data_IF_538925096106
#
_entry.id   IF_538925096106
#
_cell.length_a   1.000
_cell.length_b   1.000
_cell.length_c   1.000
_cell.angle_alpha   90.00
_cell.angle_beta   90.00
_cell.angle_gamma   90.00
#
_symmetry.space_group_name_H-M   'P 1'
#
loop_
_entity.id
_entity.type
_entity.pdbx_description
1 polymer ?
#
# COMPACT_ATOMS: atom_id res chain seq x y z
N UNK A 1 -26.19 -49.98 0.19
CA UNK A 1 -25.15 -50.27 -1.29
C UNK A 1 -25.23 -48.96 -1.96
N UNK A 2 -24.60 -48.49 -2.72
CA UNK A 2 -24.03 -46.68 -3.53
C UNK A 2 -23.66 -45.85 -2.45
N UNK A 3 -22.24 -45.86 -2.71
CA UNK A 3 -21.48 -44.61 -2.22
C UNK A 3 -21.18 -43.76 -4.02
N UNK A 4 -21.46 -42.39 -3.87
CA UNK A 4 -21.37 -41.57 -4.84
C UNK A 4 -20.12 -41.03 -4.70
N UNK A 5 -19.36 -41.18 -5.55
CA UNK A 5 -18.06 -40.50 -6.24
C UNK A 5 -17.58 -38.78 -6.18
N UNK A 6 -16.78 -38.52 -5.75
CA UNK A 6 -17.06 -36.77 -6.10
C UNK A 6 -15.42 -37.21 -6.76
N UNK A 7 -15.43 -37.00 -7.57
CA UNK A 7 -13.78 -36.46 -8.21
C UNK A 7 -13.34 -35.11 -8.40
N UNK A 8 -12.57 -35.07 -7.33
CA UNK A 8 -11.61 -33.56 -7.60
C UNK A 8 -10.26 -33.96 -8.87
N UNK A 9 -10.47 -32.69 -9.42
CA UNK A 9 -9.07 -33.37 -10.63
C UNK A 9 -7.32 -32.35 -9.91
N UNK A 10 -6.64 -33.16 -9.81
CA UNK A 10 -5.75 -33.53 -9.41
C UNK A 10 -4.29 -32.57 -10.56
N UNK A 11 -4.17 -30.90 -10.22
CA UNK A 11 -2.89 -30.37 -10.96
C UNK A 11 -1.73 -30.57 -10.34
N UNK A 12 -0.46 -31.45 -11.27
CA UNK A 12 0.64 -31.68 -10.50
C UNK A 12 1.62 -29.88 -10.49
N UNK A 13 2.31 -29.86 -9.65
CA UNK A 13 3.66 -28.00 -10.04
C UNK A 13 4.57 -28.96 -9.49
N UNK A 14 5.92 -29.35 -10.96
CA UNK A 14 7.14 -29.93 -10.75
C UNK A 14 8.14 -28.82 -10.14
N UNK A 15 8.88 -29.15 -9.28
CA UNK A 15 10.22 -28.63 -8.70
C UNK A 15 10.55 -29.16 -8.84
N UNK A 16 12.14 -28.32 -9.18
CA UNK A 16 13.49 -28.71 -9.29
C UNK A 16 14.36 -28.01 -8.11
N UNK A 17 14.74 -29.16 -7.22
CA UNK A 17 15.66 -28.88 -6.62
C UNK A 17 17.18 -28.87 -7.12
N UNK A 18 17.88 -27.62 -7.65
CA UNK A 18 19.46 -28.04 -7.44
C UNK A 18 20.08 -27.95 -5.90
N UNK A 19 20.88 -29.32 -5.88
CA UNK A 19 21.76 -28.96 -4.67
C UNK A 19 22.88 -28.41 -5.16
N UNK A 20 23.52 -27.11 -4.50
CA UNK A 20 24.80 -26.35 -4.37
C UNK A 20 25.29 -27.33 -3.48
N UNK A 21 26.48 -28.07 -3.83
CA UNK A 21 27.14 -28.07 -3.20
C UNK A 21 28.98 -26.97 -2.61
N UNK A 22 29.04 -26.79 -1.84
CA UNK A 22 30.53 -26.18 -1.12
C UNK A 22 31.77 -26.89 -1.77
N UNK A 23 32.00 -26.27 -3.17
CA UNK A 23 33.69 -26.17 -3.77
C UNK A 23 34.73 -25.45 -3.22
N UNK A 24 35.47 -25.83 -2.25
CA UNK A 24 37.00 -25.26 -2.18
C UNK A 24 37.76 -24.49 -3.26
N UNK A 25 38.11 -23.53 -2.80
CA UNK A 25 38.94 -22.61 -3.77
C UNK A 25 40.27 -23.16 -3.94
N UNK A 26 40.90 -23.78 -5.19
CA UNK A 26 42.82 -23.77 -4.86
C UNK A 26 43.15 -23.13 -6.05
N UNK A 27 44.26 -22.71 -6.13
CA UNK A 27 44.90 -21.91 -6.47
C UNK A 27 44.86 -21.59 -7.96
N UNK A 28 44.71 -22.32 -9.18
CA UNK A 28 45.49 -22.61 -9.97
C UNK A 28 44.36 -22.83 -11.13
N UNK A 29 43.46 -21.44 -11.85
CA UNK A 29 42.42 -21.67 -12.00
C UNK A 29 42.26 -22.34 -13.78
N UNK A 30 41.35 -23.29 -13.29
CA UNK A 30 41.17 -24.13 -14.56
C UNK A 30 39.97 -25.44 -14.03
N UNK A 31 38.24 -25.33 -14.28
CA UNK A 31 37.82 -26.98 -13.73
C UNK A 31 36.82 -26.72 -15.05
N UNK A 32 36.99 -28.30 -15.73
CA UNK A 32 36.17 -28.52 -17.45
C UNK A 32 35.23 -28.84 -16.86
N UNK A 33 34.26 -27.90 -17.61
CA UNK A 33 32.83 -28.80 -17.82
C UNK A 33 32.10 -30.69 -18.02
N UNK A 34 32.49 -31.32 -17.09
CA UNK A 34 31.51 -32.67 -17.56
C UNK A 34 30.29 -32.86 -17.49
N UNK A 35 29.36 -33.02 -18.72
CA UNK A 35 27.84 -33.20 -18.53
C UNK A 35 27.39 -34.78 -18.42
N UNK A 36 26.75 -34.72 -17.38
CA UNK A 36 26.00 -36.38 -17.04
C UNK A 36 25.22 -36.56 -15.44
N UNK A 37 24.34 -36.35 -15.62
CA UNK A 37 23.03 -37.25 -15.28
C UNK A 37 21.56 -36.74 -15.21
N UNK A 38 20.59 -37.57 -15.01
CA UNK A 38 19.11 -37.31 -15.32
C UNK A 38 18.64 -36.86 -14.60
N UNK A 39 17.62 -35.99 -13.58
CA UNK A 39 17.18 -36.17 -12.32
C UNK A 39 16.01 -36.88 -12.01
N UNK A 40 15.95 -37.45 -10.94
CA UNK A 40 15.39 -38.26 -10.36
C UNK A 40 13.94 -37.97 -10.02
N UNK A 41 12.71 -37.68 -10.86
CA UNK A 41 11.50 -37.27 -9.87
C UNK A 41 10.54 -38.27 -8.99
N UNK A 42 10.62 -37.59 -7.53
CA UNK A 42 9.67 -37.97 -6.43
C UNK A 42 8.57 -37.61 -6.47
N UNK A 43 7.26 -38.11 -6.72
CA UNK A 43 6.06 -37.57 -6.45
C UNK A 43 5.39 -37.26 -5.00
N UNK A 44 5.66 -36.16 -4.51
CA UNK A 44 4.79 -36.19 -2.98
C UNK A 44 3.48 -35.85 -3.08
N UNK A 45 2.73 -36.05 -2.54
CA UNK A 45 0.99 -35.45 -2.28
C UNK A 45 1.26 -35.04 -1.23
N UNK A 46 0.85 -33.34 -1.37
CA UNK A 46 0.27 -32.44 -0.53
C UNK A 46 -1.26 -32.71 -0.49
N UNK A 47 -1.38 -32.56 1.00
CA UNK A 47 -2.92 -32.82 1.33
C UNK A 47 -3.29 -31.26 1.07
N UNK A 48 -4.60 -31.25 0.20
CA UNK A 48 -5.26 -29.70 0.07
C UNK A 48 -6.35 -29.67 1.41
N UNK A 49 -5.72 -28.26 1.90
CA UNK A 49 -6.60 -27.77 2.82
C UNK A 49 -7.94 -26.81 2.43
N UNK A 50 -8.70 -27.27 2.46
CA UNK A 50 -10.14 -27.02 2.17
C UNK A 50 -10.35 -26.04 2.80
N UNK A 51 -10.49 -24.58 1.88
CA UNK A 51 -10.53 -23.25 2.69
C UNK A 51 -12.16 -23.66 2.96
N UNK A 52 -12.26 -23.21 4.79
CA UNK A 52 -13.64 -22.60 5.25
C UNK A 52 -13.44 -21.07 4.90
N UNK A 53 -14.47 -21.04 4.57
CA UNK A 53 -15.06 -19.70 4.76
C UNK A 53 -16.11 -19.20 5.85
N UNK A 54 -15.57 -19.22 6.73
CA UNK A 54 -16.36 -17.92 7.75
C UNK A 54 -15.15 -18.29 9.05
N UNK A 55 -14.74 -17.13 9.18
CA UNK A 55 -14.01 -16.78 9.94
C UNK A 55 -13.41 -15.38 10.25
N UNK A 56 -14.84 -14.18 10.29
CA UNK A 56 -14.60 -13.31 10.61
C UNK A 56 -13.81 -12.93 11.91
N UNK A 57 -12.55 -13.01 11.55
CA UNK A 57 -11.05 -12.36 13.05
C UNK A 57 -11.66 -11.07 12.78
N UNK A 58 -12.08 -10.91 14.12
CA UNK A 58 -11.82 -9.27 15.05
C UNK A 58 -10.70 -9.24 15.49
N UNK A 59 -9.97 -7.92 14.60
CA UNK A 59 -8.92 -7.50 14.75
C UNK A 59 -9.16 -6.85 16.05
N UNK A 60 -8.09 -6.83 16.73
CA UNK A 60 -8.26 -5.76 18.13
C UNK A 60 -8.48 -4.27 17.45
N UNK A 61 -9.28 -3.44 17.93
CA UNK A 61 -8.98 -2.22 17.78
C UNK A 61 -7.56 -1.42 18.30
N UNK A 62 -6.72 -2.23 18.74
CA UNK A 62 -5.31 -1.29 19.31
C UNK A 62 -4.13 -1.50 18.01
N UNK A 63 -4.93 -2.63 17.30
CA UNK A 63 -3.71 -3.27 16.09
C UNK A 63 -4.05 -2.07 14.53
N UNK A 64 -4.89 -1.44 15.26
CA UNK A 64 -5.30 -0.33 13.80
C UNK A 64 -5.00 1.33 14.10
N UNK A 65 -3.95 1.14 14.78
CA UNK A 65 -3.23 2.40 14.97
C UNK A 65 -3.28 3.57 13.65
N UNK A 66 -3.75 4.21 13.33
CA UNK A 66 -4.25 4.68 12.04
C UNK A 66 -2.98 5.27 11.49
N UNK A 67 -2.09 4.41 10.68
CA UNK A 67 -1.04 4.45 10.25
C UNK A 67 -1.09 4.55 8.84
N UNK A 68 -2.16 4.20 8.22
CA UNK A 68 -1.81 3.34 6.64
C UNK A 68 -2.78 5.11 5.73
N UNK A 69 -2.02 5.60 4.61
CA UNK A 69 -3.00 6.46 3.79
C UNK A 69 -3.73 5.38 3.19
N UNK A 70 -4.79 6.36 3.08
CA UNK A 70 -6.01 5.39 1.95
C UNK A 70 -6.76 6.41 1.64
N UNK A 71 -7.01 6.15 0.50
CA UNK A 71 -8.33 6.76 -0.43
C UNK A 71 -9.58 6.24 -0.03
N UNK A 72 -10.66 6.78 -0.33
CA UNK A 72 -12.05 6.74 -0.96
C UNK A 72 -12.69 6.04 -1.78
N UNK A 73 -13.59 5.63 -1.70
CA UNK A 73 -14.57 5.73 -3.29
C UNK A 73 -14.50 6.81 -3.47
N UNK A 74 -14.56 6.92 -5.22
CA UNK A 74 -15.01 8.17 -5.81
C UNK A 74 -13.86 9.36 -5.87
N UNK A 75 -12.89 8.58 -5.14
CA UNK A 75 -11.47 9.60 -5.91
C UNK A 75 -10.60 9.24 -6.91
N UNK A 76 -10.57 10.13 -7.83
CA UNK A 76 -9.89 9.29 -9.28
C UNK A 76 -8.42 10.21 -9.50
N UNK A 77 -8.13 8.62 -9.33
CA UNK A 77 -6.25 8.70 -10.10
C UNK A 77 -5.83 9.16 -11.36
N UNK A 78 -5.28 9.84 -11.55
CA UNK A 78 -4.80 10.28 -12.72
C UNK A 78 -3.60 9.08 -13.24
N UNK A 79 -3.97 8.31 -14.60
CA UNK A 79 -3.51 7.37 -15.26
C UNK A 79 -2.99 7.98 -16.60
N UNK A 80 -2.31 6.77 -17.50
CA UNK A 80 -1.77 7.41 -18.82
C UNK A 80 -2.70 7.30 -19.85
N UNK A 81 -4.38 6.78 -19.03
CA UNK A 81 -5.54 6.56 -20.09
C UNK A 81 -6.68 7.39 -19.67
N UNK A 82 -6.27 8.43 -18.77
CA UNK A 82 -7.31 9.44 -17.97
C UNK A 82 -7.41 9.38 -16.77
N UNK A 83 -8.30 9.64 -15.89
CA UNK A 83 -8.63 10.00 -15.13
C UNK A 83 -9.72 8.45 -14.20
N UNK A 84 -8.92 7.95 -13.36
CA UNK A 84 -9.54 6.22 -13.20
C UNK A 84 -9.79 6.34 -11.59
N UNK A 85 -11.14 6.06 -11.37
CA UNK A 85 -11.65 6.08 -9.92
C UNK A 85 -10.92 5.32 -9.60
N UNK A 86 -10.39 5.36 -7.78
CA UNK A 86 -9.50 4.26 -7.48
C UNK A 86 -10.15 2.93 -7.21
N UNK A 87 -11.31 3.06 -6.84
CA UNK A 87 -11.86 1.70 -6.69
C UNK A 87 -12.02 0.32 -7.64
N UNK A 88 -11.84 1.18 -9.09
CA UNK A 88 -11.48 0.44 -9.84
C UNK A 88 -10.08 -0.28 -10.32
N UNK A 89 -8.79 0.24 -9.76
CA UNK A 89 -7.67 0.22 -9.81
C UNK A 89 -7.09 -1.48 -9.54
N UNK A 90 -6.31 -2.18 -10.00
CA UNK A 90 -5.91 -3.32 -10.35
C UNK A 90 -4.26 -3.31 -10.31
N UNK A 91 -3.85 -4.59 -9.98
CA UNK A 91 -2.16 -4.72 -9.98
C UNK A 91 -2.27 -5.08 -11.19
N UNK A 92 -0.71 -4.77 -11.78
CA UNK A 92 -0.51 -4.42 -13.63
C UNK A 92 -1.16 -2.36 -14.23
N UNK A 93 -1.83 -2.09 -13.44
CA UNK A 93 -2.33 -0.77 -13.73
C UNK A 93 -1.07 0.20 -14.22
N UNK A 94 -1.01 1.41 -14.74
CA UNK A 94 -0.39 2.17 -14.92
C UNK A 94 -0.70 3.39 -14.40
N UNK A 95 -0.04 4.09 -13.37
CA UNK A 95 -0.40 5.34 -12.24
C UNK A 95 0.74 6.17 -12.77
N UNK A 96 -0.04 7.52 -13.11
CA UNK A 96 1.07 9.03 -13.23
C UNK A 96 1.64 9.24 -11.81
N UNK A 97 2.95 8.99 -11.93
CA UNK A 97 3.62 9.55 -10.60
C UNK A 97 4.17 11.10 -11.05
N UNK A 98 4.67 11.45 -9.94
CA UNK A 98 5.43 12.73 -9.56
C UNK A 98 6.96 12.80 -10.05
N UNK A 99 7.79 11.65 -9.82
CA UNK A 99 9.07 11.96 -10.05
C UNK A 99 9.57 11.02 -10.64
N UNK A 100 9.26 9.67 -11.16
CA UNK A 100 9.40 8.32 -11.97
C UNK A 100 8.34 8.25 -13.29
N UNK A 101 7.32 8.94 -13.74
CA UNK A 101 7.20 9.11 -14.82
C UNK A 101 5.90 8.06 -14.11
N UNK A 102 4.93 7.31 -15.61
CA UNK A 102 3.94 6.28 -15.06
C UNK A 102 4.70 5.20 -14.49
N UNK A 103 4.25 4.81 -13.22
CA UNK A 103 4.64 3.46 -12.40
C UNK A 103 3.48 2.64 -12.54
N UNK A 104 3.62 0.97 -12.02
CA UNK A 104 2.96 -0.28 -12.17
C UNK A 104 2.65 -0.06 -10.65
N UNK A 105 1.24 -0.44 -10.39
CA UNK A 105 0.39 -0.83 -9.30
C UNK A 105 1.05 -2.36 -9.12
N UNK A 106 1.67 -2.61 -8.03
CA UNK A 106 1.53 -3.66 -7.30
C UNK A 106 0.91 -4.53 -6.70
N UNK A 107 0.25 -3.67 -5.63
CA UNK A 107 -0.71 -4.47 -4.91
C UNK A 107 -1.71 -3.42 -4.64
N UNK A 108 -3.26 -3.78 -4.62
CA UNK A 108 -4.05 -3.06 -3.90
C UNK A 108 -4.72 -3.20 -3.21
N UNK A 109 -5.25 -2.84 -1.68
CA UNK A 109 -6.00 -3.57 -0.55
C UNK A 109 -7.61 -2.56 -0.47
N UNK A 110 -7.90 -3.23 0.25
CA UNK A 110 -9.10 -2.70 0.50
C UNK A 110 -9.64 -2.92 2.15
N UNK A 111 -9.93 -1.61 3.25
CA UNK A 111 -10.38 -2.33 4.45
C UNK A 111 -11.54 -1.39 4.38
N UNK A 112 -12.74 -2.03 5.06
CA UNK A 112 -14.19 -1.18 5.71
C UNK A 112 -14.09 -0.80 7.14
N UNK A 113 -14.79 0.10 7.50
CA UNK A 113 -14.75 0.54 8.75
C UNK A 113 -16.17 0.81 8.91
N UNK A 114 -16.88 -0.03 9.24
CA UNK A 114 -18.35 -0.02 10.03
C UNK A 114 -18.65 0.88 11.26
N UNK A 115 -20.07 1.38 11.21
CA UNK A 115 -20.52 2.56 12.13
C UNK A 115 -19.67 2.01 14.01
N UNK A 116 -19.91 1.06 14.41
CA UNK A 116 -19.56 0.01 15.16
C UNK A 116 -17.81 0.91 15.70
N UNK A 117 -16.93 0.21 14.40
CA UNK A 117 -15.96 0.57 14.33
C UNK A 117 -15.12 2.26 14.62
N UNK A 118 -15.91 2.85 13.76
CA UNK A 118 -16.04 4.90 13.64
C UNK A 118 -16.48 4.85 15.18
N UNK A 119 -17.34 4.27 16.00
CA UNK A 119 -17.69 4.76 17.30
C UNK A 119 -16.55 4.64 17.85
N UNK A 120 -15.86 3.25 17.74
CA UNK A 120 -15.02 2.70 18.87
C UNK A 120 -13.63 3.63 18.80
N UNK A 121 -13.78 4.18 17.35
CA UNK A 121 -12.24 4.61 16.97
C UNK A 121 -12.74 6.00 16.00
N UNK A 122 -13.14 6.86 16.84
CA UNK A 122 -13.91 8.52 15.70
C UNK A 122 -12.44 8.89 15.29
N UNK A 123 -11.39 8.95 15.52
CA UNK A 123 -10.02 9.37 14.89
C UNK A 123 -10.31 8.97 13.61
N UNK A 124 -9.99 7.55 13.47
CA UNK A 124 -10.28 6.69 12.05
C UNK A 124 -11.23 7.65 11.14
N UNK A 125 -11.81 8.69 11.29
CA UNK A 125 -12.96 8.62 10.45
C UNK A 125 -12.54 9.88 9.57
N UNK A 126 -12.65 9.56 8.10
CA UNK A 126 -11.85 10.62 6.87
C UNK A 126 -12.16 11.64 6.95
N UNK A 127 -11.25 12.63 6.80
CA UNK A 127 -10.97 14.42 6.72
C UNK A 127 -11.45 14.45 5.35
N UNK A 128 -12.25 15.12 5.38
CA UNK A 128 -12.96 16.20 4.30
C UNK A 128 -12.39 17.27 3.62
N UNK A 129 -11.62 17.17 2.55
CA UNK A 129 -11.23 18.48 1.75
C UNK A 129 -12.08 18.98 1.01
N UNK A 130 -12.21 20.17 0.91
CA UNK A 130 -13.55 20.95 0.22
C UNK A 130 -12.52 21.00 -1.37
N UNK A 131 -12.77 21.58 -2.56
CA UNK A 131 -12.20 22.12 -3.45
C UNK A 131 -12.05 23.03 -3.10
N UNK A 132 -10.26 23.52 -3.63
CA UNK A 132 -9.83 24.69 -3.60
C UNK A 132 -9.19 25.22 -2.33
N UNK A 133 -9.47 24.22 -1.46
CA UNK A 133 -8.85 24.73 0.40
C UNK A 133 -7.21 24.30 0.46
N UNK A 134 -6.54 23.80 -0.53
CA UNK A 134 -5.39 23.75 -0.67
C UNK A 134 -4.97 25.09 -1.57
N UNK A 135 -5.28 25.79 -2.14
CA UNK A 135 -5.43 26.49 -2.80
C UNK A 135 -6.03 26.89 -4.34
N UNK A 136 -5.91 27.37 -5.43
CA UNK A 136 -6.65 27.31 -6.33
C UNK A 136 -6.31 26.22 -7.59
N UNK A 137 -8.12 25.54 -7.73
CA UNK A 137 -8.35 24.19 -8.22
C UNK A 137 -7.71 22.58 -7.42
N UNK A 138 -7.28 23.10 -6.00
CA UNK A 138 -6.39 22.31 -5.35
C UNK A 138 -7.39 21.95 -3.91
N UNK A 139 -8.00 20.72 -3.67
CA UNK A 139 -7.96 19.49 -4.66
C UNK A 139 -9.32 20.13 -5.43
N UNK A 140 -9.35 19.27 -6.97
CA UNK A 140 -10.28 20.30 -8.18
C UNK A 140 -11.50 19.65 -7.51
N UNK A 141 -11.70 18.16 -6.62
CA UNK A 141 -13.19 18.14 -6.39
C UNK A 141 -13.26 17.69 -4.91
N UNK A 142 -14.05 18.01 -3.94
CA UNK A 142 -14.38 17.56 -2.70
C UNK A 142 -13.75 15.56 -2.56
N UNK A 143 -12.91 15.84 -2.20
CA UNK A 143 -12.41 14.51 -1.27
C UNK A 143 -12.20 14.31 0.07
N UNK A 144 -12.40 12.96 0.57
CA UNK A 144 -12.30 12.27 1.43
C UNK A 144 -11.32 11.32 1.22
N UNK A 145 -10.09 11.90 2.55
CA UNK A 145 -9.00 10.72 3.21
C UNK A 145 -8.39 10.40 4.10
N UNK A 146 -8.01 8.92 4.30
CA UNK A 146 -7.69 8.81 5.81
C UNK A 146 -7.37 9.89 7.03
N UNK A 147 -7.32 9.97 7.63
CA UNK A 147 -6.99 10.93 8.81
C UNK A 147 -4.97 10.82 8.28
N UNK A 148 -4.16 9.81 8.26
CA UNK A 148 -3.01 9.98 8.08
C UNK A 148 -2.64 10.23 6.71
N UNK A 149 -3.13 10.29 5.74
CA UNK A 149 -3.08 10.18 4.29
C UNK A 149 -2.63 11.49 3.95
N UNK A 150 -1.09 11.78 3.70
CA UNK A 150 -0.09 12.82 3.40
C UNK A 150 -0.62 13.53 2.12
N UNK A 151 -0.61 14.77 2.05
CA UNK A 151 -0.92 15.84 0.51
C UNK A 151 0.24 16.35 0.69
N UNK A 152 1.12 17.08 -0.67
CA UNK A 152 2.05 17.81 -0.91
C UNK A 152 2.03 19.02 -0.86
N UNK A 153 3.00 19.68 -0.66
CA UNK A 153 2.82 21.10 -0.30
C UNK A 153 3.97 21.94 -0.73
N UNK A 154 3.82 22.50 -2.27
CA UNK A 154 5.19 23.40 -3.12
C UNK A 154 5.16 24.68 -2.90
N UNK A 155 4.27 25.15 -2.12
CA UNK A 155 3.85 26.69 -2.18
C UNK A 155 4.95 27.76 -1.47
N UNK A 156 4.60 29.07 -1.68
CA UNK A 156 6.03 29.69 -1.13
C UNK A 156 5.68 29.64 0.57
N UNK A 157 5.19 29.21 1.74
CA UNK A 157 4.79 29.29 2.88
C UNK A 157 5.66 28.06 3.17
N UNK A 158 5.91 26.54 1.99
CA UNK A 158 7.20 26.20 2.20
C UNK A 158 8.34 26.41 2.28
N UNK A 159 8.98 27.35 1.33
CA UNK A 159 9.90 27.76 0.99
C UNK A 159 10.51 28.95 1.93
N UNK A 160 9.79 29.24 2.24
CA UNK A 160 10.03 30.76 3.33
C UNK A 160 10.44 29.51 5.26
N UNK A 161 9.39 28.90 5.04
CA UNK A 161 9.67 28.02 6.26
C UNK A 161 10.09 26.41 6.40
N UNK A 162 10.42 26.23 5.87
CA UNK A 162 11.23 24.84 5.37
C UNK A 162 12.04 25.23 4.28
N UNK A 163 13.59 24.27 4.58
CA UNK A 163 14.59 24.03 3.22
C UNK A 163 14.10 23.43 2.61
N UNK A 164 13.70 22.71 2.54
CA UNK A 164 12.70 21.96 1.41
C UNK A 164 11.48 22.99 0.15
N UNK A 165 12.07 22.55 -0.87
CA UNK A 165 10.42 22.93 -1.59
C UNK A 165 9.74 22.33 -1.70
N UNK A 166 9.25 21.16 -1.21
CA UNK A 166 8.51 20.38 -1.05
C UNK A 166 8.40 19.84 0.53
N UNK A 167 7.09 19.58 1.07
CA UNK A 167 7.02 19.07 1.80
C UNK A 167 5.53 17.93 1.92
N UNK A 168 5.24 17.41 3.15
CA UNK A 168 3.90 16.71 2.97
C UNK A 168 3.46 16.47 4.29
N UNK A 169 1.87 16.92 4.28
CA UNK A 169 1.36 17.06 5.41
C UNK A 169 -0.18 16.33 6.13
N UNK A 170 0.09 15.09 6.55
CA UNK A 170 -1.19 14.28 6.99
C UNK A 170 -2.42 15.07 6.67
N UNK A 171 -3.43 14.75 6.59
CA UNK A 171 -5.34 15.14 6.28
C UNK A 171 -5.25 15.87 7.83
N UNK A 172 -5.12 14.97 8.68
CA UNK A 172 -5.56 15.13 10.39
C UNK A 172 -4.73 16.00 10.78
N UNK A 173 -3.62 16.91 10.44
CA UNK A 173 -2.91 18.37 10.59
C UNK A 173 -3.65 19.58 10.22
N UNK A 174 -4.18 19.21 9.14
CA UNK A 174 -4.49 20.04 8.53
C UNK A 174 -6.13 20.77 9.22
N UNK A 175 -6.85 20.05 9.98
CA UNK A 175 -8.29 20.43 9.92
C UNK A 175 -8.09 21.53 10.69
N UNK A 176 -7.16 22.16 11.24
CA UNK A 176 -7.36 24.11 11.69
C UNK A 176 -7.46 24.53 9.91
N UNK A 177 -7.29 24.34 9.01
CA UNK A 177 -6.89 25.00 7.82
C UNK A 177 -8.74 25.40 7.09
N UNK A 178 -9.53 26.43 6.87
CA UNK A 178 -10.78 26.29 6.38
C UNK A 178 -11.06 25.20 5.73
N UNK A 179 -11.82 24.90 5.42
CA UNK A 179 -12.36 23.73 4.15
C UNK A 179 -11.73 22.77 4.21
N UNK A 180 -11.12 22.37 5.43
CA UNK A 180 -10.73 20.64 5.77
C UNK A 180 -11.45 20.31 7.14
N UNK A 181 -12.09 18.97 7.40
CA UNK A 181 -13.04 19.06 8.41
C UNK A 181 -13.07 17.43 8.59
N UNK A 182 -12.95 17.05 9.82
CA UNK A 182 -13.31 15.61 9.95
C UNK A 182 -14.86 15.45 9.68
N UNK A 183 -14.91 14.39 8.56
CA UNK A 183 -16.16 13.98 8.21
C UNK A 183 -16.97 13.27 9.17
N UNK A 184 -18.31 13.11 9.09
CA UNK A 184 -19.21 12.37 10.05
C UNK A 184 -19.95 11.29 9.22
N UNK A 185 -19.48 10.30 9.17
CA UNK A 185 -19.99 9.27 8.17
C UNK A 185 -20.21 7.91 8.64
N UNK A 186 -21.31 7.22 8.96
CA UNK A 186 -21.44 5.68 9.46
C UNK A 186 -20.77 4.89 9.33
N UNK A 187 -20.11 4.60 7.72
CA UNK A 187 -19.41 3.78 7.69
C UNK A 187 -17.89 4.63 6.59
N UNK A 188 -17.21 3.82 6.18
CA UNK A 188 -15.80 4.43 5.32
C UNK A 188 -15.20 3.03 4.76
N UNK A 189 -15.06 3.06 3.61
CA UNK A 189 -14.40 1.75 2.95
C UNK A 189 -12.77 2.53 2.74
N UNK A 190 -11.49 2.10 3.08
CA UNK A 190 -10.67 2.30 2.52
C UNK A 190 -9.90 2.09 1.74
N UNK A 191 -8.83 2.11 0.76
CA UNK A 191 -8.74 1.68 -0.51
C UNK A 191 -7.10 1.97 -0.73
N UNK A 192 -6.14 1.11 -0.26
CA UNK A 192 -4.72 1.45 -0.55
C UNK A 192 -3.97 0.97 -1.64
N UNK A 193 -3.26 1.35 -2.54
CA UNK A 193 -2.48 0.48 -3.57
C UNK A 193 -0.84 0.99 -3.36
N UNK A 194 -0.17 0.25 -3.37
CA UNK A 194 1.65 0.60 -3.39
C UNK A 194 1.95 0.72 -5.07
N UNK A 195 3.31 0.80 -4.66
CA UNK A 195 4.26 0.74 -6.24
C UNK A 195 5.35 -0.73 -5.65
N UNK A 196 6.51 -0.71 -6.52
CA UNK A 196 7.69 -0.85 -6.25
C UNK A 196 8.45 -0.15 -4.92
N UNK A 197 8.21 1.17 -5.12
CA UNK A 197 8.74 2.04 -4.10
C UNK A 197 7.75 3.01 -3.90
N UNK A 198 7.47 3.81 -2.91
CA UNK A 198 6.76 5.13 -2.60
C UNK A 198 6.91 5.91 -3.44
N UNK A 199 5.67 6.26 -4.18
CA UNK A 199 5.38 7.79 -5.26
C UNK A 199 4.10 8.37 -4.48
N UNK A 200 4.33 9.77 -5.18
CA UNK A 200 3.33 10.79 -4.92
C UNK A 200 2.41 10.51 -6.66
N UNK A 201 1.28 10.29 -5.82
CA UNK A 201 0.31 10.10 -7.20
C UNK A 201 -0.61 11.35 -7.21
N UNK A 202 -1.03 11.40 -8.24
CA UNK A 202 -2.43 12.82 -8.24
C UNK A 202 -3.61 12.22 -8.66
N UNK A 203 -4.13 12.54 -7.44
CA UNK A 203 -5.38 12.09 -7.05
C UNK A 203 -6.49 13.22 -7.19
N UNK A 204 -7.63 13.36 -7.49
CA UNK A 204 -8.35 14.46 -7.86
C UNK A 204 -7.54 16.01 -7.92
N UNK A 205 -6.56 16.02 -8.87
CA UNK A 205 -5.99 17.46 -8.55
C UNK A 205 -4.92 17.75 -7.99
N UNK A 206 -4.79 16.99 -6.87
CA UNK A 206 -3.75 16.85 -5.72
C UNK A 206 -3.00 15.58 -5.61
N UNK A 207 -1.56 16.53 -5.41
CA UNK A 207 -0.40 14.97 -4.92
C UNK A 207 -0.94 14.84 -4.07
N UNK A 208 -0.71 13.77 -3.42
CA UNK A 208 -0.89 12.29 -2.59
C UNK A 208 0.15 11.51 -2.74
N UNK A 209 0.44 10.80 -1.29
CA UNK A 209 1.21 9.78 -0.93
C UNK A 209 0.14 8.32 -1.88
N UNK A 210 1.04 7.75 -2.77
CA UNK A 210 0.74 5.97 -2.57
C UNK A 210 0.52 5.15 -1.17
N UNK A 211 0.51 3.86 -0.72
CA UNK A 211 0.96 3.47 -0.15
C UNK A 211 2.52 3.08 -0.12
N UNK A 212 3.09 3.24 1.27
CA UNK A 212 4.33 2.96 1.93
C UNK A 212 4.46 1.81 3.10
N UNK A 213 4.90 0.71 2.32
CA UNK A 213 5.04 -0.39 3.02
C UNK A 213 6.44 -0.30 4.18
N UNK A 214 5.97 0.37 5.28
CA UNK A 214 7.14 0.52 6.45
C UNK A 214 6.66 -0.12 7.57
N UNK A 215 7.87 -0.51 8.63
CA UNK A 215 6.93 -1.51 9.81
C UNK A 215 5.85 -0.98 10.33
N UNK A 216 5.00 0.03 10.69
CA UNK A 216 4.32 0.74 11.42
C UNK A 216 2.74 0.68 10.55
N UNK A 217 3.12 0.77 9.29
CA UNK A 217 2.28 0.66 8.22
C UNK A 217 1.82 -0.64 7.93
N UNK A 218 2.78 -2.06 8.25
CA UNK A 218 2.08 -3.13 7.85
C UNK A 218 1.66 -3.94 8.95
N UNK A 219 1.88 -3.07 10.47
CA UNK A 219 1.29 -3.79 11.15
C UNK A 219 0.11 -3.19 11.42
N UNK A 220 -0.90 -1.93 11.09
CA UNK A 220 -2.06 -1.40 10.31
C UNK A 220 -2.64 -2.80 9.84
N UNK A 221 -1.97 -3.14 8.81
CA UNK A 221 -3.14 -4.20 8.00
C UNK A 221 -3.12 -5.73 8.75
N UNK A 222 -4.36 -6.26 8.41
CA UNK A 222 -4.73 -7.40 8.66
C UNK A 222 -3.98 -8.16 8.21
N UNK A 223 -3.94 -9.67 8.64
CA UNK A 223 -3.30 -10.38 8.43
C UNK A 223 -2.82 -11.42 6.83
N UNK A 224 -4.18 -10.82 6.33
CA UNK A 224 -4.07 -11.51 4.80
C UNK A 224 -3.57 -10.25 3.80
N UNK A 225 -3.91 -9.39 3.86
CA UNK A 225 -3.41 -8.08 3.20
C UNK A 225 -2.02 -8.05 3.58
N UNK A 226 -1.06 -8.06 4.75
CA UNK A 226 0.24 -8.19 5.28
C UNK A 226 0.77 -9.40 4.38
N UNK A 227 0.09 -10.58 4.60
CA UNK A 227 0.45 -11.44 4.04
C UNK A 227 1.01 -11.79 2.46
N UNK A 228 -0.19 -11.25 1.88
CA UNK A 228 -0.17 -11.02 0.24
C UNK A 228 1.33 -9.67 -0.19
N UNK A 229 1.33 -8.79 0.48
CA UNK A 229 2.58 -8.02 0.72
C UNK A 229 3.52 -8.29 0.77
N UNK A 230 3.70 -9.28 1.76
CA UNK A 230 5.34 -10.06 1.90
C UNK A 230 5.44 -11.31 0.82
N UNK A 231 4.42 -11.62 0.05
CA UNK A 231 4.23 -12.49 -1.19
C UNK A 231 4.90 -11.80 -1.91
N UNK A 232 4.35 -10.48 -2.13
CA UNK A 232 5.10 -9.92 -3.76
C UNK A 232 6.27 -8.86 -3.40
N UNK A 233 6.57 -8.55 -2.44
CA UNK A 233 7.85 -7.83 -1.78
C UNK A 233 8.24 -8.92 -0.37
N UNK A 234 8.98 -9.70 -0.66
CA UNK A 234 9.56 -10.95 0.70
C UNK A 234 10.80 -10.04 1.23
N UNK A 235 10.94 -9.24 0.97
CA UNK A 235 12.29 -8.29 1.66
C UNK A 235 12.07 -7.67 2.37
N UNK A 236 10.56 -7.19 2.41
CA UNK A 236 9.67 -6.72 3.27
C UNK A 236 9.39 -6.97 5.12
N UNK A 237 9.87 -8.40 5.28
CA UNK A 237 9.88 -9.59 5.82
C UNK A 237 11.34 -9.29 6.91
N UNK A 238 12.24 -8.60 6.35
CA UNK A 238 13.31 -7.97 7.24
C UNK A 238 13.31 -6.54 7.52
N UNK A 239 14.38 -6.19 8.31
CA UNK A 239 14.83 -4.64 8.39
C UNK A 239 15.19 -4.14 7.42
N UNK A 240 16.61 -4.71 6.96
CA UNK A 240 17.04 -4.08 4.96
C UNK A 240 16.17 -4.03 4.09
N UNK A 241 14.80 -4.10 4.37
CA UNK A 241 13.84 -4.17 2.97
C UNK A 241 13.28 -3.07 3.25
N UNK A 242 12.80 -2.15 4.39
CA UNK A 242 12.17 -0.88 4.56
C UNK A 242 12.94 -0.02 3.78
N UNK A 243 14.22 -0.01 3.81
CA UNK A 243 14.83 1.12 3.24
C UNK A 243 14.38 2.00 1.90
N UNK A 244 13.59 1.06 0.90
CA UNK A 244 13.00 0.78 -0.44
C UNK A 244 11.93 1.47 -0.45
N UNK A 245 11.08 1.89 0.76
CA UNK A 245 9.93 2.46 1.03
C UNK A 245 9.98 3.30 2.14
N UNK A 246 11.04 4.34 2.14
CA UNK A 246 11.44 5.75 2.76
C UNK A 246 9.94 6.57 2.55
N UNK A 247 9.66 7.62 3.22
CA UNK A 247 8.54 8.81 2.52
C UNK A 247 9.43 9.68 1.86
N UNK A 248 8.92 9.50 0.72
CA UNK A 248 9.12 10.27 -0.95
C UNK A 248 9.63 12.10 -0.54
N UNK A 249 9.35 12.23 0.60
CA UNK A 249 9.45 13.72 0.89
C UNK A 249 9.67 13.84 2.18
N UNK A 250 10.08 15.31 2.72
CA UNK A 250 10.19 15.64 4.05
C UNK A 250 8.31 15.29 4.71
N UNK A 251 7.85 14.60 5.89
CA UNK A 251 6.79 14.60 6.37
C UNK A 251 6.87 15.39 7.48
N UNK A 252 5.75 16.50 7.93
CA UNK A 252 5.44 17.61 8.73
C UNK A 252 4.72 17.10 9.64
N UNK A 253 5.33 17.43 11.28
CA UNK A 253 4.47 17.17 12.23
C UNK A 253 3.73 17.91 11.98
N UNK A 254 2.56 17.60 13.30
CA UNK A 254 1.37 18.32 13.38
C UNK A 254 1.69 19.88 13.77
N UNK A 255 2.57 20.27 14.66
CA UNK A 255 3.01 21.96 14.78
C UNK A 255 3.19 22.61 13.95
N UNK A 256 4.49 21.67 12.64
CA UNK A 256 5.27 22.39 11.79
C UNK A 256 3.63 22.70 10.69
N UNK A 257 3.10 22.00 10.68
CA UNK A 257 1.89 21.76 9.53
C UNK A 257 1.32 23.11 9.55
N UNK A 258 1.13 23.39 11.34
CA UNK A 258 0.55 24.38 11.29
C UNK A 258 1.08 25.80 10.05
N UNK A 259 2.66 25.70 9.55
CA UNK A 259 3.39 27.13 9.20
C UNK A 259 2.57 26.67 7.89
N UNK A 260 2.03 25.95 7.72
CA UNK A 260 1.51 26.21 5.94
C UNK A 260 0.38 27.36 5.90
N UNK A 261 -0.40 27.97 6.63
CA UNK A 261 -1.50 28.79 6.84
C UNK A 261 -1.90 30.25 6.27
N UNK A 262 -0.55 30.42 6.45
CA UNK A 262 -0.41 32.24 6.42
C UNK A 262 -1.17 32.80 7.92
#
# INVERSE_FOLDING_TARGET
MMRSDDKSKSTSVVDVQTRARRDTVTKDGLAEFRTGRTPRVTRRRVKDPSVNADSAVKLSLADIEGVLPCFTPGTVIATGKGERRVETLRAGDRVITRDRGMQVVRWVGKTTLTEEDLRAQPAMRPVHLRAGCLGPGRPARDMLLSPNHRVLFNDLYVTHHFPQTEVMAAARHLTWKPGITQAKVKSVTYIHFMFAKHELVLSDGLWSESFQAGDYTLRGLDRRQRDAIFEIFPDLRGHDGMDGFSPVRRVLTRREARLLGG
#
